data_IF_503654784382
#
_entry.id   IF_503654784382
#
_cell.length_a   1.000
_cell.length_b   1.000
_cell.length_c   1.000
_cell.angle_alpha   90.00
_cell.angle_beta   90.00
_cell.angle_gamma   90.00
#
_symmetry.space_group_name_H-M   'P 1'
#
loop_
_entity.id
_entity.type
_entity.pdbx_description
1 polymer ?
#
# COMPACT_ATOMS: atom_id res chain seq x y z
N UNK A 1 -5.80 0.66 -24.38
CA UNK A 1 -6.06 2.23 -23.88
C UNK A 1 -7.16 2.49 -22.66
N UNK A 2 -7.48 1.19 -22.60
CA UNK A 2 -9.18 1.30 -21.57
C UNK A 2 -9.28 1.05 -19.71
N UNK A 3 -7.75 0.59 -19.81
CA UNK A 3 -7.15 -0.37 -18.17
C UNK A 3 -7.40 0.99 -17.43
N UNK A 4 -6.89 2.01 -17.07
CA UNK A 4 -7.26 3.41 -16.21
C UNK A 4 -8.28 3.72 -15.93
N UNK A 5 -9.51 3.96 -17.12
CA UNK A 5 -11.12 4.53 -16.34
C UNK A 5 -11.49 3.08 -15.47
N UNK A 6 -11.39 2.13 -15.70
CA UNK A 6 -11.69 0.76 -15.27
C UNK A 6 -11.44 0.39 -14.13
N UNK A 7 -9.84 1.26 -13.88
CA UNK A 7 -9.48 0.38 -12.33
C UNK A 7 -9.45 2.06 -11.39
N UNK A 8 -9.95 3.46 -11.89
CA UNK A 8 -10.21 4.17 -11.43
C UNK A 8 -11.84 4.02 -10.46
N UNK A 9 -12.73 3.60 -11.44
CA UNK A 9 -14.01 3.23 -11.44
C UNK A 9 -14.01 1.79 -10.22
N UNK A 10 -13.42 0.60 -10.45
CA UNK A 10 -13.45 0.03 -9.17
C UNK A 10 -12.68 0.51 -7.82
N UNK A 11 -11.56 1.03 -7.85
CA UNK A 11 -11.24 1.72 -6.91
C UNK A 11 -12.12 3.24 -6.40
N UNK A 12 -12.57 3.83 -6.69
CA UNK A 12 -13.93 4.88 -6.76
C UNK A 12 -15.04 4.19 -5.64
N UNK A 13 -15.53 2.64 -6.25
CA UNK A 13 -16.72 2.07 -5.84
C UNK A 13 -16.32 1.24 -4.53
N UNK A 14 -14.86 1.02 -4.37
CA UNK A 14 -14.56 0.64 -3.18
C UNK A 14 -14.32 1.31 -2.16
N UNK A 15 -13.73 2.30 -2.21
CA UNK A 15 -13.85 3.59 -1.19
C UNK A 15 -14.83 4.17 -0.96
N UNK A 16 -16.12 4.12 -1.69
CA UNK A 16 -17.17 4.16 -1.34
C UNK A 16 -18.26 3.12 -0.45
N UNK A 17 -18.16 1.97 -0.95
CA UNK A 17 -19.01 1.06 -0.51
C UNK A 17 -17.75 0.78 1.02
N UNK A 18 -16.64 1.59 1.43
CA UNK A 18 -16.05 1.04 2.69
C UNK A 18 -16.13 2.32 3.20
N UNK A 19 -15.80 3.31 2.93
CA UNK A 19 -17.23 4.27 3.50
C UNK A 19 -18.51 4.19 4.28
N UNK A 20 -19.42 3.86 3.07
CA UNK A 20 -20.20 3.36 3.87
C UNK A 20 -20.36 2.23 5.20
N UNK A 21 -19.43 0.99 4.84
CA UNK A 21 -19.61 -0.02 5.89
C UNK A 21 -18.51 0.82 7.13
N UNK A 22 -17.60 1.38 7.15
CA UNK A 22 -17.23 2.11 8.45
C UNK A 22 -17.98 3.40 9.19
N UNK A 23 -18.69 4.44 8.08
CA UNK A 23 -20.13 4.92 8.84
C UNK A 23 -21.09 4.07 9.48
N UNK A 24 -21.14 2.83 8.84
CA UNK A 24 -22.56 2.14 9.54
C UNK A 24 -21.79 1.25 10.74
N UNK A 25 -20.04 0.73 10.85
CA UNK A 25 -19.96 -0.28 11.63
C UNK A 25 -19.02 0.61 12.77
N UNK A 26 -18.65 2.36 12.27
CA UNK A 26 -18.15 2.81 13.51
C UNK A 26 -19.44 3.31 15.12
N UNK A 27 -20.27 3.07 14.61
CA UNK A 27 -21.50 3.69 15.42
C UNK A 27 -21.52 2.30 16.49
N UNK A 28 -21.27 2.78 17.72
CA UNK A 28 -21.65 1.99 19.01
C UNK A 28 -22.98 2.10 19.19
N UNK A 29 -23.95 1.08 18.81
CA UNK A 29 -25.46 1.35 19.04
C UNK A 29 -25.58 0.68 20.36
N UNK A 30 -26.33 1.39 20.77
CA UNK A 30 -26.99 0.91 22.31
C UNK A 30 -28.21 0.48 21.94
N UNK A 31 -28.20 -0.82 22.23
CA UNK A 31 -29.34 -1.87 22.23
C UNK A 31 -29.63 -1.96 23.74
N UNK A 32 -31.43 -1.29 23.51
CA UNK A 32 -31.96 -1.68 25.17
C UNK A 32 -32.93 -2.36 24.99
N UNK A 33 -32.93 -3.67 25.60
CA UNK A 33 -33.73 -4.57 26.35
C UNK A 33 -34.89 -4.80 27.82
N UNK A 34 -35.77 -3.94 27.19
CA UNK A 34 -36.49 -4.00 28.12
C UNK A 34 -37.42 -5.44 28.26
N UNK A 35 -37.62 -5.65 29.78
CA UNK A 35 -38.62 -6.43 30.16
C UNK A 35 -39.96 -5.95 31.00
N UNK A 36 -40.68 -6.26 30.28
CA UNK A 36 -41.75 -6.10 30.57
C UNK A 36 -42.49 -6.52 31.94
N UNK A 37 -42.77 -5.15 33.03
CA UNK A 37 -42.96 -5.12 34.22
C UNK A 37 -44.32 -6.14 34.52
N UNK A 38 -43.83 -7.15 35.94
CA UNK A 38 -45.20 -8.32 36.30
C UNK A 38 -46.50 -7.86 36.42
N UNK A 39 -47.66 -8.74 36.10
CA UNK A 39 -48.66 -8.15 36.02
C UNK A 39 -49.17 -8.05 38.00
N UNK A 40 -49.68 -7.15 37.73
CA UNK A 40 -50.58 -6.85 39.40
C UNK A 40 -51.27 -7.50 39.34
N UNK A 41 -52.06 -8.33 41.17
CA UNK A 41 -53.40 -8.91 41.02
C UNK A 41 -54.29 -8.53 40.94
N UNK A 42 -54.32 -7.02 40.85
CA UNK A 42 -55.60 -6.49 41.00
C UNK A 42 -55.98 -5.88 40.17
N UNK A 43 -55.08 -6.43 38.47
CA UNK A 43 -54.87 -4.92 37.11
C UNK A 43 -55.96 -5.99 36.56
N UNK A 44 -56.97 -5.19 35.45
CA UNK A 44 -57.42 -5.31 33.99
C UNK A 44 -56.35 -5.32 33.26
N UNK A 45 -56.41 -6.59 32.40
CA UNK A 45 -55.61 -6.64 31.05
C UNK A 45 -55.39 -5.49 30.51
N UNK A 46 -56.65 -5.10 30.18
CA UNK A 46 -56.23 -4.07 29.31
C UNK A 46 -55.83 -2.08 30.03
N UNK A 47 -55.67 -2.50 31.08
CA UNK A 47 -54.57 -1.57 32.34
C UNK A 47 -53.25 -1.61 32.27
N UNK A 48 -53.24 -3.55 31.78
CA UNK A 48 -51.45 -3.88 32.20
C UNK A 48 -51.04 -3.55 30.80
N UNK A 49 -51.70 -3.95 29.81
CA UNK A 49 -50.88 -3.39 28.61
C UNK A 49 -50.99 -1.51 28.43
N UNK A 50 -51.73 -0.97 28.53
CA UNK A 50 -51.82 0.22 28.57
C UNK A 50 -50.13 0.72 29.59
N UNK A 51 -49.97 0.14 30.90
CA UNK A 51 -48.99 0.69 31.69
C UNK A 51 -47.64 -0.03 31.17
N UNK A 52 -47.22 -1.67 30.35
CA UNK A 52 -46.41 -1.58 29.73
C UNK A 52 -45.93 -0.63 28.55
N UNK A 53 -46.80 0.10 27.75
CA UNK A 53 -46.76 0.42 26.69
C UNK A 53 -46.57 2.06 27.39
N UNK A 54 -46.86 2.76 28.77
CA UNK A 54 -46.28 3.98 28.68
C UNK A 54 -44.97 3.76 29.35
N UNK A 55 -44.85 2.83 30.22
CA UNK A 55 -43.49 2.08 29.97
C UNK A 55 -42.94 2.16 29.10
N UNK A 56 -42.55 1.46 28.35
CA UNK A 56 -42.27 1.73 26.76
C UNK A 56 -41.68 2.77 26.37
N UNK A 57 -42.51 3.57 26.57
CA UNK A 57 -42.37 5.13 25.70
C UNK A 57 -41.96 6.03 26.89
N UNK A 58 -41.67 5.72 27.85
CA UNK A 58 -41.08 6.93 29.10
C UNK A 58 -39.70 6.23 28.73
N UNK A 59 -39.25 5.33 28.75
CA UNK A 59 -37.95 4.75 28.63
C UNK A 59 -37.35 4.77 27.18
N UNK A 60 -38.16 4.59 25.92
CA UNK A 60 -37.38 5.47 24.76
C UNK A 60 -37.27 6.64 25.09
N UNK A 61 -38.12 7.57 25.44
CA UNK A 61 -37.83 9.31 25.47
C UNK A 61 -36.63 9.61 26.36
N UNK A 62 -36.74 8.97 27.59
CA UNK A 62 -35.08 9.23 28.17
C UNK A 62 -33.87 9.17 27.30
N UNK A 63 -34.11 8.22 26.58
CA UNK A 63 -32.85 7.25 25.65
C UNK A 63 -32.95 8.65 24.43
N UNK A 64 -33.83 9.14 24.26
CA UNK A 64 -33.62 9.72 22.69
C UNK A 64 -32.95 10.84 23.07
N UNK A 65 -33.24 12.01 24.37
CA UNK A 65 -32.89 12.70 24.87
C UNK A 65 -31.14 13.16 25.40
N UNK A 66 -30.89 11.86 25.28
CA UNK A 66 -29.85 11.53 26.30
C UNK A 66 -27.84 11.82 25.42
N UNK A 67 -27.86 13.05 26.21
CA UNK A 67 -26.59 13.53 25.53
C UNK A 67 -25.16 12.90 26.12
N UNK A 68 -23.67 12.70 25.79
CA UNK A 68 -23.30 11.87 25.86
C UNK A 68 -22.16 12.29 27.11
N UNK A 69 -22.89 13.40 28.33
CA UNK A 69 -22.71 13.47 29.48
C UNK A 69 -23.15 13.26 30.74
N UNK A 70 -24.63 12.20 30.67
CA UNK A 70 -25.66 11.57 31.23
C UNK A 70 -25.32 10.08 31.33
N UNK A 71 -25.24 9.95 32.36
CA UNK A 71 -25.65 8.23 32.41
C UNK A 71 -26.57 8.01 32.85
N UNK A 72 -27.57 6.72 32.52
CA UNK A 72 -29.09 6.56 32.13
C UNK A 72 -28.76 5.17 33.56
N UNK A 73 -29.50 5.73 34.67
CA UNK A 73 -29.94 5.29 35.92
C UNK A 73 -31.34 4.08 35.19
N UNK A 74 -31.08 3.41 35.16
CA UNK A 74 -32.20 1.62 34.77
C UNK A 74 -32.03 1.21 36.27
N UNK A 75 -33.25 0.95 36.41
CA UNK A 75 -33.93 -0.41 37.22
C UNK A 75 -33.20 -1.71 36.68
N UNK A 76 -33.30 -3.04 37.71
CA UNK A 76 -33.37 -4.60 37.06
C UNK A 76 -33.92 -4.82 35.97
N UNK A 77 -34.92 -4.49 35.38
CA UNK A 77 -35.64 -4.48 34.30
C UNK A 77 -35.48 -3.75 32.69
N UNK A 78 -34.28 -3.34 33.09
CA UNK A 78 -33.88 -2.76 31.21
C UNK A 78 -32.18 -3.23 31.29
N UNK A 79 -31.49 -4.14 30.18
CA UNK A 79 -30.34 -4.02 30.49
C UNK A 79 -29.93 -3.56 28.79
N UNK A 80 -28.88 -2.66 29.10
CA UNK A 80 -28.14 -1.55 27.83
C UNK A 80 -26.92 -2.45 28.06
N UNK A 81 -27.38 -3.33 26.47
CA UNK A 81 -26.25 -4.01 25.76
C UNK A 81 -25.55 -3.05 24.67
N UNK A 82 -23.94 -2.90 24.76
CA UNK A 82 -23.13 -2.47 23.46
C UNK A 82 -22.95 -3.36 22.61
N UNK A 83 -23.42 -2.94 21.12
CA UNK A 83 -23.27 -3.75 20.11
C UNK A 83 -22.43 -3.30 19.31
N UNK A 84 -21.25 -3.45 18.91
CA UNK A 84 -20.42 -3.18 18.66
C UNK A 84 -19.26 -3.94 17.88
N UNK A 85 -19.18 -4.01 16.64
CA UNK A 85 -17.89 -5.20 16.24
C UNK A 85 -16.26 -5.08 17.65
N UNK A 86 -16.42 -6.28 18.00
CA UNK A 86 -15.33 -6.62 19.16
C UNK A 86 -14.12 -6.44 18.98
N UNK A 87 -13.69 -6.02 17.75
CA UNK A 87 -12.31 -5.65 17.33
C UNK A 87 -12.45 -4.25 16.48
N UNK A 88 -12.46 -2.74 16.77
CA UNK A 88 -12.22 -1.61 16.24
C UNK A 88 -11.15 -1.94 15.18
N UNK A 89 -10.01 -2.45 16.35
CA UNK A 89 -8.58 -2.46 15.06
C UNK A 89 -8.16 -3.49 13.96
N UNK A 90 -8.83 -4.84 14.95
CA UNK A 90 -9.15 -5.49 13.63
C UNK A 90 -9.96 -5.30 12.27
N UNK A 91 -11.35 -4.36 12.11
CA UNK A 91 -11.82 -3.48 11.35
C UNK A 91 -11.16 -2.65 10.24
N UNK A 92 -10.45 -1.82 11.10
CA UNK A 92 -9.44 -0.86 10.52
C UNK A 92 -7.77 -1.16 9.52
N UNK A 93 -7.27 -2.20 10.73
CA UNK A 93 -6.43 -3.40 10.17
C UNK A 93 -6.59 -3.84 9.06
N UNK A 94 -7.64 -4.90 8.98
CA UNK A 94 -7.74 -5.27 7.42
C UNK A 94 -8.65 -4.49 6.65
N UNK A 95 -9.14 -3.20 6.69
CA UNK A 95 -9.20 -2.23 5.68
C UNK A 95 -7.64 -1.64 4.89
N UNK A 96 -6.93 -1.49 5.77
CA UNK A 96 -5.76 -1.05 5.08
C UNK A 96 -5.01 -1.90 4.60
N UNK A 97 -4.85 -3.66 4.73
CA UNK A 97 -4.38 -4.26 4.40
C UNK A 97 -5.18 -4.51 2.86
N UNK A 98 -6.64 -5.06 2.95
CA UNK A 98 -7.57 -5.04 1.46
C UNK A 98 -7.20 -3.86 0.44
N UNK A 99 -6.92 -2.95 1.17
CA UNK A 99 -6.73 -1.73 0.30
C UNK A 99 -5.12 -1.92 -0.36
N UNK A 100 -4.46 -1.71 0.22
CA UNK A 100 -3.31 -1.99 -0.23
C UNK A 100 -3.12 -3.14 -1.43
N UNK A 101 -3.53 -4.59 -0.62
CA UNK A 101 -3.62 -5.75 -1.50
C UNK A 101 -4.64 -5.32 -3.32
N UNK A 102 -5.49 -4.50 -3.05
CA UNK A 102 -5.47 -4.24 -4.55
C UNK A 102 -5.39 -3.66 -5.42
N UNK A 103 -4.59 -2.19 -4.54
CA UNK A 103 -3.77 -1.45 -4.89
C UNK A 103 -2.64 -2.12 -5.83
N UNK A 104 -1.72 -3.22 -5.19
CA UNK A 104 -0.95 -3.86 -5.56
C UNK A 104 -1.34 -4.36 -6.89
N UNK A 105 -2.62 -5.34 -6.96
CA UNK A 105 -3.35 -6.17 -8.00
C UNK A 105 -3.63 -5.55 -9.56
N UNK A 106 -4.17 -4.32 -9.08
CA UNK A 106 -4.11 -3.52 -10.56
C UNK A 106 -3.10 -2.66 -11.13
N UNK A 107 -2.01 -2.01 -10.11
CA UNK A 107 -0.73 -1.49 -10.58
C UNK A 107 -0.01 -3.24 -11.47
N UNK A 108 0.29 -4.39 -10.77
CA UNK A 108 0.37 -5.74 -11.35
C UNK A 108 -0.02 -6.01 -13.12
N UNK A 109 -1.72 -5.98 -13.12
CA UNK A 109 -2.16 -5.79 -14.27
C UNK A 109 -2.12 -4.59 -15.53
N UNK A 110 -1.92 -3.55 -14.96
CA UNK A 110 -1.51 -2.39 -15.56
C UNK A 110 0.33 -2.33 -15.95
N UNK A 111 1.10 -2.83 -15.62
CA UNK A 111 2.50 -2.47 -15.33
C UNK A 111 3.00 -1.59 -14.57
N UNK A 112 2.12 -1.16 -13.59
CA UNK A 112 2.70 0.56 -13.67
C UNK A 112 2.89 0.41 -12.11
N UNK A 113 3.61 0.80 -11.42
CA UNK A 113 4.44 0.56 -10.16
C UNK A 113 3.03 1.50 -9.60
N UNK A 114 3.12 1.07 -8.23
CA UNK A 114 1.96 1.23 -7.40
C UNK A 114 2.76 2.99 -6.60
N UNK A 115 4.08 3.10 -6.45
CA UNK A 115 4.42 4.29 -6.57
C UNK A 115 3.92 5.91 -7.14
N UNK A 116 4.26 5.09 -8.71
CA UNK A 116 4.05 6.09 -9.76
C UNK A 116 1.74 6.63 -9.38
N UNK A 117 1.60 6.14 -8.71
CA UNK A 117 -0.07 6.39 -8.19
C UNK A 117 0.10 7.38 -6.81
N UNK A 118 1.08 7.78 -6.21
CA UNK A 118 1.34 8.10 -4.85
C UNK A 118 1.46 7.11 -3.25
N UNK A 119 1.83 5.81 -3.66
CA UNK A 119 1.58 5.03 -2.97
C UNK A 119 2.95 4.64 -2.41
N UNK A 120 3.36 4.78 -1.35
CA UNK A 120 4.57 4.42 -0.64
C UNK A 120 4.08 2.93 0.90
N UNK A 121 4.30 2.03 0.18
CA UNK A 121 4.54 0.91 1.35
C UNK A 121 5.32 0.85 2.31
N UNK A 122 6.59 1.30 2.39
CA UNK A 122 7.78 0.60 3.07
C UNK A 122 8.95 1.93 3.23
N UNK A 123 9.89 1.53 4.25
CA UNK A 123 10.73 1.84 4.61
C UNK A 123 11.10 3.19 3.52
N UNK A 124 11.23 4.51 3.05
CA UNK A 124 11.43 5.30 2.08
C UNK A 124 12.99 5.56 1.79
N UNK A 125 14.21 4.93 2.12
CA UNK A 125 15.31 4.50 1.12
C UNK A 125 15.29 3.47 0.48
N UNK A 126 15.13 2.09 0.70
CA UNK A 126 14.33 0.83 -0.08
C UNK A 126 13.80 1.20 -1.41
N UNK A 127 12.89 2.02 -1.24
CA UNK A 127 11.51 2.46 -2.12
C UNK A 127 12.07 3.43 -3.33
N UNK A 128 12.69 4.51 -2.72
CA UNK A 128 13.25 5.67 -3.35
C UNK A 128 14.71 4.76 -4.27
N UNK A 129 15.19 3.85 -4.23
CA UNK A 129 16.05 3.52 -5.11
C UNK A 129 15.58 2.54 -6.17
N UNK A 130 14.86 1.90 -5.47
CA UNK A 130 14.05 0.95 -6.40
C UNK A 130 13.28 1.30 -7.62
N UNK A 131 12.81 3.05 -7.41
CA UNK A 131 12.08 3.99 -8.36
C UNK A 131 13.00 4.87 -9.43
N UNK A 132 14.10 5.31 -8.40
CA UNK A 132 15.24 5.64 -9.20
C UNK A 132 15.87 4.59 -10.10
N UNK A 133 15.72 3.26 -10.13
CA UNK A 133 16.15 2.40 -10.82
C UNK A 133 15.54 2.10 -12.21
N UNK A 134 14.01 1.42 -11.79
CA UNK A 134 13.51 1.72 -12.89
C UNK A 134 12.95 2.51 -13.82
N UNK A 135 13.09 3.78 -13.35
CA UNK A 135 13.21 5.20 -14.29
C UNK A 135 14.79 5.59 -15.23
N UNK A 136 15.24 5.03 -14.89
CA UNK A 136 16.61 5.00 -15.43
C UNK A 136 16.85 4.46 -16.08
N UNK A 137 16.35 2.77 -16.40
CA UNK A 137 16.31 1.58 -17.17
C UNK A 137 15.54 2.02 -18.54
N UNK A 138 14.17 3.00 -18.04
CA UNK A 138 13.29 3.60 -18.86
C UNK A 138 14.12 4.61 -19.94
N UNK A 139 14.98 5.60 -18.99
CA UNK A 139 15.82 6.26 -19.57
C UNK A 139 16.64 5.67 -20.65
N UNK A 140 17.53 4.76 -20.17
CA UNK A 140 18.25 4.45 -20.81
C UNK A 140 17.92 3.25 -22.36
N UNK A 141 16.68 3.14 -22.08
CA UNK A 141 15.95 2.38 -23.36
C UNK A 141 15.63 3.31 -24.48
N UNK A 142 15.24 4.80 -23.92
CA UNK A 142 14.84 5.76 -24.99
C UNK A 142 16.23 6.52 -25.09
N UNK A 143 17.16 6.51 -24.38
CA UNK A 143 18.35 6.96 -24.85
C UNK A 143 19.48 6.21 -26.27
N UNK A 144 19.26 4.91 -25.92
CA UNK A 144 19.93 3.63 -26.79
C UNK A 144 19.35 3.74 -27.92
N UNK A 145 17.51 3.73 -28.23
CA UNK A 145 16.60 4.33 -29.52
C UNK A 145 16.87 5.89 -29.88
N UNK A 146 18.00 6.69 -29.43
CA UNK A 146 17.81 7.83 -29.82
C UNK A 146 19.70 7.40 -30.23
N UNK A 147 20.44 6.77 -29.47
CA UNK A 147 21.52 7.08 -30.12
C UNK A 147 21.58 5.95 -31.59
N UNK A 148 21.03 4.69 -31.29
CA UNK A 148 20.56 4.31 -32.45
C UNK A 148 20.44 5.03 -33.85
N UNK A 149 19.18 5.97 -33.56
CA UNK A 149 18.95 6.92 -35.17
C UNK A 149 19.99 7.59 -35.11
N UNK A 150 20.40 8.39 -33.96
CA UNK A 150 21.87 9.24 -34.58
C UNK A 150 23.42 8.35 -35.05
N UNK A 151 23.35 7.60 -34.67
CA UNK A 151 24.61 6.22 -35.41
C UNK A 151 23.81 6.51 -36.78
N UNK A 152 22.60 6.03 -37.54
CA UNK A 152 21.97 5.78 -38.17
C UNK A 152 22.11 7.27 -39.02
N UNK A 153 21.97 8.17 -38.66
CA UNK A 153 22.25 9.62 -39.72
C UNK A 153 23.25 9.72 -39.97
N UNK A 154 24.34 10.19 -38.59
CA UNK A 154 25.55 10.26 -38.84
C UNK A 154 26.56 9.42 -40.29
N UNK A 155 26.40 7.90 -39.98
CA UNK A 155 27.01 6.96 -41.16
C UNK A 155 26.24 7.63 -42.40
N UNK A 156 24.94 7.53 -42.56
CA UNK A 156 24.29 7.93 -43.50
C UNK A 156 24.73 8.80 -44.10
N UNK A 157 25.35 10.07 -44.04
CA UNK A 157 25.55 11.43 -43.85
C UNK A 157 26.78 11.39 -44.53
N UNK A 158 27.76 10.48 -44.08
CA UNK A 158 29.44 10.15 -43.91
C UNK A 158 29.93 9.32 -45.04
N UNK A 159 28.87 8.21 -45.44
CA UNK A 159 28.87 7.84 -46.93
C UNK A 159 27.91 8.44 -47.85
N UNK A 160 27.67 9.49 -47.77
CA UNK A 160 26.95 10.07 -48.92
C UNK A 160 28.34 11.27 -49.19
N UNK A 161 29.43 11.47 -48.23
CA UNK A 161 30.44 12.59 -48.06
C UNK A 161 31.30 11.66 -48.86
N UNK A 162 31.45 10.08 -49.04
CA UNK A 162 32.38 9.44 -49.21
C UNK A 162 33.64 9.23 -48.38
N UNK A 163 33.33 10.01 -47.32
CA UNK A 163 34.38 9.63 -46.17
C UNK A 163 34.01 7.88 -45.29
N UNK A 164 35.39 7.42 -45.68
CA UNK A 164 34.97 5.75 -45.19
C UNK A 164 35.15 6.17 -43.24
N UNK A 165 34.45 6.65 -42.40
CA UNK A 165 34.74 6.08 -41.25
C UNK A 165 33.17 5.79 -40.22
N UNK A 166 33.28 5.36 -39.22
CA UNK A 166 31.67 5.30 -38.56
C UNK A 166 32.02 5.85 -37.36
N UNK A 167 30.96 6.32 -36.99
CA UNK A 167 30.40 7.36 -35.63
C UNK A 167 29.59 6.61 -35.34
N UNK A 168 29.51 6.66 -33.92
CA UNK A 168 29.22 5.66 -32.81
C UNK A 168 28.77 6.91 -31.54
N UNK A 169 27.05 6.83 -31.53
CA UNK A 169 26.72 8.16 -30.78
C UNK A 169 26.51 6.60 -29.11
N UNK A 170 27.30 7.79 -27.86
CA UNK A 170 27.14 7.01 -26.70
C UNK A 170 26.71 7.82 -25.80
N UNK A 171 25.08 7.41 -25.14
CA UNK A 171 25.36 8.48 -23.93
C UNK A 171 25.74 7.94 -22.82
N UNK A 172 25.75 8.97 -21.94
CA UNK A 172 26.37 8.53 -21.02
C UNK A 172 25.56 8.30 -19.27
N UNK A 173 24.89 7.09 -19.47
CA UNK A 173 24.11 7.27 -18.26
C UNK A 173 24.94 6.38 -16.99
N UNK A 174 25.37 7.39 -16.49
CA UNK A 174 25.89 7.30 -15.25
C UNK A 174 25.05 7.16 -13.95
N UNK A 175 24.23 6.20 -14.53
CA UNK A 175 22.93 5.71 -13.05
C UNK A 175 24.01 6.04 -11.61
N UNK A 176 23.78 7.50 -11.03
CA UNK A 176 24.41 7.96 -9.58
C UNK A 176 23.72 7.11 -8.25
N UNK A 177 23.39 6.28 -8.55
CA UNK A 177 22.58 5.79 -7.12
C UNK A 177 23.50 3.47 -6.94
N UNK A 178 24.52 4.02 -6.27
CA UNK A 178 24.72 2.37 -5.72
C UNK A 178 26.19 2.29 -6.43
N UNK A 179 26.85 3.59 -6.62
CA UNK A 179 28.67 3.70 -6.43
C UNK A 179 29.07 3.35 -4.85
N UNK A 180 28.52 3.54 -3.94
CA UNK A 180 29.29 2.86 -2.96
C UNK A 180 28.57 1.77 -2.00
N UNK A 181 27.30 1.14 -2.81
CA UNK A 181 27.58 0.00 -2.85
C UNK A 181 28.49 -0.92 -4.06
N UNK A 182 28.69 -0.45 -5.28
CA UNK A 182 29.25 -1.49 -6.27
C UNK A 182 30.46 -0.93 -6.10
N UNK A 183 30.95 0.09 -5.45
CA UNK A 183 32.48 0.03 -5.13
C UNK A 183 32.81 -0.27 -3.64
N UNK A 184 31.99 -0.64 -2.64
CA UNK A 184 31.76 -1.82 -1.39
C UNK A 184 31.74 -3.13 -1.73
N UNK A 185 30.78 -3.51 -2.44
CA UNK A 185 30.76 -4.76 -3.37
C UNK A 185 32.17 -5.33 -4.18
N UNK A 186 32.91 -4.16 -5.01
CA UNK A 186 34.46 -4.20 -5.40
C UNK A 186 35.26 -4.03 -4.30
N UNK A 187 34.90 -3.65 -3.13
CA UNK A 187 36.04 -3.08 -1.80
C UNK A 187 35.66 -4.98 -1.50
N UNK A 188 35.00 -5.25 -0.84
CA UNK A 188 34.54 -6.70 -0.33
C UNK A 188 34.94 -7.95 -1.05
N UNK A 189 34.43 -8.34 -2.78
CA UNK A 189 35.43 -8.87 -3.40
C UNK A 189 36.78 -8.72 -3.33
N UNK A 190 37.72 -7.76 -3.66
CA UNK A 190 39.03 -7.87 -3.73
C UNK A 190 39.69 -7.98 -2.13
N UNK A 191 38.94 -7.88 -1.32
CA UNK A 191 39.47 -8.53 0.28
C UNK A 191 39.27 -9.50 0.12
N UNK A 192 38.13 -10.21 -0.26
CA UNK A 192 37.99 -11.61 -0.78
C UNK A 192 39.22 -12.27 -1.55
N UNK A 193 39.42 -11.90 -2.30
CA UNK A 193 40.58 -12.24 -3.23
C UNK A 193 42.27 -12.53 -2.21
N UNK A 194 42.11 -11.27 -1.64
CA UNK A 194 43.44 -10.49 -0.41
C UNK A 194 43.00 -12.21 0.24
N UNK A 195 42.23 -11.90 1.38
CA UNK A 195 41.94 -13.46 1.97
C UNK A 195 42.06 -14.73 1.99
N UNK A 196 41.94 -14.66 0.68
CA UNK A 196 42.24 -16.54 -0.35
C UNK A 196 43.95 -16.76 -0.42
N UNK A 197 44.17 -15.06 -0.85
CA UNK A 197 45.67 -15.39 -0.99
C UNK A 197 46.63 -15.41 0.62
N UNK A 198 46.14 -14.54 0.91
CA UNK A 198 47.16 -14.82 2.47
C UNK A 198 46.73 -16.00 3.02
N UNK A 199 45.54 -16.93 2.82
CA UNK A 199 45.27 -17.92 3.40
C UNK A 199 45.88 -19.53 2.75
N UNK A 200 46.59 -18.83 2.19
CA UNK A 200 47.32 -20.17 1.04
C UNK A 200 46.26 -20.91 -0.13
N UNK A 201 45.41 -20.51 -0.26
CA UNK A 201 44.03 -21.62 -0.61
C UNK A 201 44.15 -20.82 -2.27
N UNK A 202 44.79 -20.37 -3.02
CA UNK A 202 45.33 -19.69 -4.58
C UNK A 202 46.44 -19.30 -4.14
N UNK A 203 46.92 -19.83 -5.68
CA UNK A 203 48.05 -18.96 -5.88
C UNK A 203 48.14 -17.53 -6.50
N UNK A 204 49.62 -16.99 -6.25
CA UNK A 204 49.16 -15.30 -6.61
C UNK A 204 49.38 -15.52 -8.22
N UNK A 205 49.67 -16.03 -9.33
CA UNK A 205 49.38 -16.01 -10.52
C UNK A 205 47.37 -16.51 -10.85
N UNK A 206 46.68 -17.46 -10.02
CA UNK A 206 45.39 -17.34 -10.38
C UNK A 206 44.59 -16.41 -9.53
N UNK A 207 45.28 -15.25 -8.19
CA UNK A 207 44.70 -14.03 -8.08
C UNK A 207 44.70 -13.15 -9.20
N UNK A 208 46.07 -12.87 -9.94
CA UNK A 208 45.99 -11.88 -11.29
C UNK A 208 44.67 -11.95 -12.46
N UNK A 209 44.96 -13.76 -12.19
CA UNK A 209 43.52 -13.64 -13.49
C UNK A 209 42.25 -13.55 -12.91
N UNK A 210 41.62 -13.87 -11.57
CA UNK A 210 40.71 -13.34 -10.97
C UNK A 210 40.93 -11.81 -10.78
N UNK A 211 41.62 -11.22 -10.58
CA UNK A 211 41.69 -9.69 -10.58
C UNK A 211 41.54 -9.09 -12.39
N UNK A 212 42.25 -10.02 -13.36
CA UNK A 212 41.90 -9.33 -14.75
C UNK A 212 39.95 -9.65 -15.29
N UNK A 213 39.74 -10.56 -14.80
CA UNK A 213 38.48 -10.83 -15.14
C UNK A 213 37.30 -10.25 -14.45
N UNK A 214 37.52 -9.08 -13.45
CA UNK A 214 36.78 -8.06 -12.76
C UNK A 214 36.66 -6.61 -13.42
N UNK A 215 38.18 -6.42 -13.75
CA UNK A 215 38.22 -5.39 -15.08
C UNK A 215 37.63 -5.52 -16.38
#
# INVERSE_FOLDING_TARGET
MAAIPFVARVEQTLVNDMFRSMRSAGYHRIHVKITPPEKRSEESDADYVTRANNYFDDTVEMMRDFGPDKNPVTWNDVAIEYIGPSNRNSSATAWYMNHKSMIEDVCAGTHLAPFMLGYAYGTTHNWAEFKYELVQRQVATVQNAAASLLNWIANVELALHGISAEVQFRFENRAHIGLTERAQAEKIQLENIITKMTNNLITREEAINELARLS
#
